data_IF_420803354505
#
_entry.id   IF_420803354505
#
_cell.length_a   1.000
_cell.length_b   1.000
_cell.length_c   1.000
_cell.angle_alpha   90.00
_cell.angle_beta   90.00
_cell.angle_gamma   90.00
#
_symmetry.space_group_name_H-M   'P 1'
#
loop_
_entity.id
_entity.type
_entity.pdbx_description
1 polymer ?
#
# COMPACT_ATOMS: atom_id res chain seq x y z
N UNK A 1 0.20 38.65 -40.31
CA UNK A 1 0.53 37.00 -40.51
C UNK A 1 -0.84 36.30 -40.19
N UNK A 2 -1.29 35.81 -41.40
CA UNK A 2 -2.33 35.12 -41.41
C UNK A 2 -2.06 33.94 -41.63
N UNK A 3 -2.64 33.42 -40.24
CA UNK A 3 -2.44 31.67 -40.56
C UNK A 3 -3.27 31.39 -40.99
N UNK A 4 -3.60 30.14 -41.96
CA UNK A 4 -5.36 30.07 -43.03
C UNK A 4 -5.26 28.92 -41.93
N UNK A 5 -5.20 28.36 -40.62
CA UNK A 5 -5.58 27.40 -40.04
C UNK A 5 -6.53 27.40 -38.36
N UNK A 6 -7.24 26.79 -38.10
CA UNK A 6 -7.66 26.47 -36.88
C UNK A 6 -6.66 26.49 -36.09
N UNK A 7 -5.77 27.16 -35.38
CA UNK A 7 -4.98 26.85 -33.80
C UNK A 7 -6.00 26.25 -32.92
N UNK A 8 -5.92 25.40 -32.05
CA UNK A 8 -6.07 25.20 -31.03
C UNK A 8 -5.28 25.05 -29.78
N UNK A 9 -4.96 25.96 -28.79
CA UNK A 9 -3.92 26.39 -27.71
C UNK A 9 -4.92 25.26 -26.18
N UNK A 10 -4.48 24.76 -25.58
CA UNK A 10 -4.92 24.23 -24.68
C UNK A 10 -3.32 24.68 -23.39
N UNK A 11 -4.04 25.22 -22.73
CA UNK A 11 -3.28 25.60 -21.43
C UNK A 11 -3.68 25.03 -20.26
N UNK A 12 -2.78 24.33 -19.76
CA UNK A 12 -3.10 23.23 -18.74
C UNK A 12 -2.62 23.96 -17.06
N UNK A 13 -3.12 23.01 -16.29
CA UNK A 13 -2.28 23.63 -14.68
C UNK A 13 -0.59 22.80 -14.65
N UNK A 14 0.29 23.61 -13.92
CA UNK A 14 1.24 22.84 -13.78
C UNK A 14 1.71 21.99 -12.60
N UNK A 15 1.85 20.71 -13.16
CA UNK A 15 2.74 19.46 -12.72
C UNK A 15 3.15 20.61 -10.94
N UNK A 16 2.68 19.84 -9.86
CA UNK A 16 3.14 20.10 -8.33
C UNK A 16 3.09 21.65 -8.20
N UNK A 17 1.75 22.31 -8.99
CA UNK A 17 1.21 23.51 -8.67
C UNK A 17 0.51 23.74 -6.97
N UNK A 18 1.06 23.75 -5.92
CA UNK A 18 0.75 24.18 -5.03
C UNK A 18 0.08 25.79 -4.56
N UNK A 19 -0.16 26.56 -5.86
CA UNK A 19 -0.88 27.64 -5.37
C UNK A 19 -2.09 27.87 -4.91
N UNK A 20 -3.23 26.38 -5.12
CA UNK A 20 -4.23 26.78 -4.70
C UNK A 20 -4.64 25.75 -4.47
N UNK A 21 -3.62 24.67 -3.26
CA UNK A 21 -3.87 23.95 -2.72
C UNK A 21 -4.48 24.66 -0.89
N UNK A 22 -5.87 24.28 -0.92
CA UNK A 22 -6.07 24.55 0.72
C UNK A 22 -5.64 23.29 1.61
N UNK A 23 -5.53 23.50 2.94
CA UNK A 23 -5.03 22.47 3.98
C UNK A 23 -5.68 21.12 3.98
N UNK A 24 -6.37 20.95 3.40
CA UNK A 24 -7.36 19.67 3.29
C UNK A 24 -6.17 19.27 1.44
N UNK A 25 -5.92 19.68 1.04
CA UNK A 25 -5.08 19.77 -0.39
C UNK A 25 -3.62 18.78 0.15
N UNK A 26 -3.44 19.17 1.18
CA UNK A 26 -1.71 18.93 1.82
C UNK A 26 -1.45 17.25 1.66
N UNK A 27 -2.73 16.53 1.20
CA UNK A 27 -2.61 14.92 0.55
C UNK A 27 -1.95 15.49 -0.91
N UNK A 28 -0.67 15.78 -1.28
CA UNK A 28 0.27 16.04 -2.20
C UNK A 28 -0.11 14.91 -3.19
N UNK A 29 -0.14 13.70 -3.01
CA UNK A 29 0.07 12.52 -3.92
C UNK A 29 -1.54 12.66 -4.72
N UNK A 30 -2.94 13.76 -5.08
CA UNK A 30 -3.75 13.86 -5.62
C UNK A 30 -4.16 14.83 -6.65
N UNK A 31 -2.96 15.96 -6.27
CA UNK A 31 -3.17 16.96 -7.43
C UNK A 31 -2.46 16.58 -8.66
N UNK A 32 -1.60 16.08 -8.97
CA UNK A 32 -0.85 15.42 -9.99
C UNK A 32 -2.01 14.35 -10.85
N UNK A 33 -2.16 13.26 -9.98
CA UNK A 33 -3.75 12.32 -10.68
C UNK A 33 -4.85 13.32 -11.09
N UNK A 34 -5.26 14.34 -10.48
CA UNK A 34 -6.26 15.17 -10.85
C UNK A 34 -5.85 15.80 -12.28
N UNK A 35 -4.61 16.20 -12.59
CA UNK A 35 -3.75 16.65 -13.96
C UNK A 35 -4.06 15.63 -15.28
N UNK A 36 -3.37 14.34 -14.43
CA UNK A 36 -3.27 13.17 -15.07
C UNK A 36 -4.98 13.00 -15.89
N UNK A 37 -5.71 12.92 -15.18
CA UNK A 37 -7.43 12.34 -15.18
C UNK A 37 -7.89 13.14 -16.03
N UNK A 38 -7.65 15.08 -16.08
CA UNK A 38 -7.87 15.81 -17.02
C UNK A 38 -7.31 15.82 -18.28
N UNK A 39 -6.18 15.56 -18.65
CA UNK A 39 -5.22 15.51 -19.53
C UNK A 39 -6.18 14.43 -20.43
N UNK A 40 -5.95 13.10 -19.83
CA UNK A 40 -6.78 11.50 -20.17
C UNK A 40 -8.26 11.92 -20.88
N UNK A 41 -9.53 12.68 -20.24
CA UNK A 41 -10.46 13.39 -20.39
C UNK A 41 -10.73 14.02 -21.67
N UNK A 42 -9.47 14.95 -21.68
CA UNK A 42 -9.35 15.58 -23.11
C UNK A 42 -9.25 14.85 -24.25
N UNK A 43 -8.37 13.73 -23.65
CA UNK A 43 -8.19 13.15 -24.91
C UNK A 43 -9.29 11.87 -25.50
N UNK A 44 -9.55 11.64 -24.34
CA UNK A 44 -10.74 10.77 -24.81
C UNK A 44 -12.31 11.27 -25.40
N UNK A 45 -11.99 12.74 -25.08
CA UNK A 45 -13.87 13.64 -25.47
C UNK A 45 -14.04 14.97 -26.83
N UNK A 46 -12.24 15.62 -27.06
CA UNK A 46 -12.23 16.50 -27.65
C UNK A 46 -11.03 16.51 -28.30
N UNK A 47 -9.64 15.94 -28.62
CA UNK A 47 -8.83 15.70 -29.19
C UNK A 47 -8.35 14.46 -29.34
N UNK A 48 -8.02 14.42 -30.37
CA UNK A 48 -8.02 13.17 -31.22
C UNK A 48 -6.42 12.97 -31.35
N UNK A 49 -5.91 14.15 -32.20
CA UNK A 49 -4.56 14.27 -32.55
C UNK A 49 -4.07 15.43 -31.59
N UNK A 50 -2.42 15.05 -31.58
CA UNK A 50 -1.74 16.78 -31.76
C UNK A 50 -0.79 17.09 -32.76
N UNK A 51 -0.38 18.08 -32.96
CA UNK A 51 1.05 18.46 -33.67
C UNK A 51 2.07 19.15 -32.39
N UNK A 52 1.49 19.64 -31.46
CA UNK A 52 3.32 19.79 -30.45
C UNK A 52 3.01 19.37 -29.11
N UNK A 53 3.55 19.49 -28.44
CA UNK A 53 3.59 19.42 -27.19
C UNK A 53 4.59 20.90 -26.27
N UNK A 54 3.77 22.03 -26.04
CA UNK A 54 4.80 22.97 -25.44
C UNK A 54 5.28 22.56 -23.74
N UNK A 55 6.23 22.28 -23.68
CA UNK A 55 6.87 22.41 -22.47
C UNK A 55 7.72 23.47 -22.21
N UNK A 56 7.36 24.66 -20.99
CA UNK A 56 7.43 25.69 -20.96
C UNK A 56 8.51 25.60 -19.51
N UNK A 57 9.74 26.05 -20.43
CA UNK A 57 11.42 26.52 -19.41
C UNK A 57 12.00 27.68 -19.35
N UNK A 58 12.49 27.85 -17.84
CA UNK A 58 13.45 29.28 -18.18
C UNK A 58 14.54 29.25 -18.82
N UNK A 59 15.06 30.06 -19.92
CA UNK A 59 16.19 29.91 -20.22
C UNK A 59 17.78 29.85 -19.89
N UNK A 60 17.79 30.72 -18.56
CA UNK A 60 18.86 30.62 -17.75
C UNK A 60 18.49 29.19 -16.97
N UNK A 61 17.98 28.58 -16.73
CA UNK A 61 17.58 27.20 -15.88
C UNK A 61 19.09 26.64 -16.04
N UNK A 62 19.96 26.33 -15.17
CA UNK A 62 21.13 25.44 -15.37
C UNK A 62 21.53 24.30 -14.58
N UNK A 63 20.23 23.75 -13.89
CA UNK A 63 19.67 22.81 -13.10
C UNK A 63 18.60 22.04 -12.96
N UNK A 64 18.05 20.70 -13.42
CA UNK A 64 16.53 20.68 -12.32
C UNK A 64 16.80 20.57 -10.89
N UNK A 65 16.17 21.21 -10.14
CA UNK A 65 15.65 20.43 -8.93
C UNK A 65 14.90 18.96 -9.23
N UNK A 66 14.96 17.96 -7.76
CA UNK A 66 14.32 16.77 -7.73
C UNK A 66 13.02 17.47 -8.16
N UNK A 67 12.51 18.17 -7.50
CA UNK A 67 10.61 18.28 -8.30
C UNK A 67 10.76 18.98 -9.78
N UNK A 68 11.87 19.72 -10.28
CA UNK A 68 11.16 19.56 -11.85
C UNK A 68 11.77 18.23 -12.63
N UNK A 69 12.61 17.34 -11.77
CA UNK A 69 12.56 15.95 -12.64
C UNK A 69 11.83 15.40 -12.67
N UNK A 70 10.90 15.30 -11.44
CA UNK A 70 9.74 14.62 -11.11
C UNK A 70 8.65 15.22 -11.88
N UNK A 71 8.49 16.42 -12.28
CA UNK A 71 7.83 17.08 -13.25
C UNK A 71 7.57 16.72 -14.95
N UNK A 72 8.61 16.70 -15.06
CA UNK A 72 9.37 16.50 -16.37
C UNK A 72 9.23 14.83 -16.65
N UNK A 73 9.22 14.10 -15.92
CA UNK A 73 8.96 12.26 -15.76
C UNK A 73 7.89 12.06 -15.91
N UNK A 74 6.75 12.99 -14.91
CA UNK A 74 5.38 12.88 -14.55
C UNK A 74 4.64 13.13 -16.57
N UNK A 75 5.45 13.95 -17.20
CA UNK A 75 4.91 14.85 -18.36
C UNK A 75 4.97 13.77 -19.20
N UNK A 76 6.54 13.30 -19.41
CA UNK A 76 7.01 12.39 -20.64
C UNK A 76 6.32 11.05 -20.26
N UNK A 77 5.68 10.79 -19.32
CA UNK A 77 4.95 9.65 -18.76
C UNK A 77 3.68 9.49 -19.25
N UNK A 78 3.25 10.60 -19.06
CA UNK A 78 1.40 10.61 -19.64
C UNK A 78 1.29 9.88 -20.76
N UNK A 79 2.29 10.17 -22.16
CA UNK A 79 2.58 10.25 -23.79
C UNK A 79 2.85 8.83 -24.00
N UNK A 80 2.40 8.05 -25.09
CA UNK A 80 2.80 7.15 -25.58
C UNK A 80 3.52 7.58 -26.34
N UNK A 81 5.16 6.31 -26.97
CA UNK A 81 5.87 6.67 -27.77
C UNK A 81 6.03 7.38 -28.58
N UNK A 82 4.57 7.11 -29.75
CA UNK A 82 4.47 7.96 -30.80
C UNK A 82 4.70 9.70 -30.77
N UNK A 83 3.02 10.19 -29.63
CA UNK A 83 3.66 11.31 -29.33
C UNK A 83 5.03 12.03 -28.49
N UNK A 84 6.13 11.43 -28.14
CA UNK A 84 7.13 12.36 -28.09
C UNK A 84 7.77 13.07 -28.82
N UNK A 85 7.49 12.86 -30.34
CA UNK A 85 7.88 13.45 -31.05
C UNK A 85 7.60 14.33 -31.54
N UNK A 86 6.30 15.02 -30.84
CA UNK A 86 5.88 16.19 -30.72
C UNK A 86 6.08 16.67 -29.55
N UNK A 87 7.17 16.80 -28.66
CA UNK A 87 7.10 17.42 -27.68
C UNK A 87 8.21 18.46 -28.19
N UNK A 88 8.32 19.67 -28.09
CA UNK A 88 8.81 21.03 -28.23
C UNK A 88 9.09 21.85 -26.69
N UNK A 89 10.02 22.24 -26.87
CA UNK A 89 11.06 23.30 -25.12
C UNK A 89 10.13 24.60 -25.55
N UNK A 90 9.28 25.50 -25.17
CA UNK A 90 9.37 26.77 -25.27
C UNK A 90 10.07 27.54 -23.87
N UNK A 91 11.24 27.83 -24.16
CA UNK A 91 12.17 28.50 -23.45
C UNK A 91 11.02 29.99 -23.22
N UNK A 92 11.22 30.50 -21.90
CA UNK A 92 10.86 32.11 -21.58
C UNK A 92 12.14 32.44 -20.85
N UNK A 93 11.62 33.77 -20.86
CA UNK A 93 12.81 34.60 -19.69
C UNK A 93 14.09 34.59 -20.46
N UNK A 94 14.13 34.87 -21.75
CA UNK A 94 15.13 34.73 -22.44
C UNK A 94 15.69 36.24 -22.77
N UNK A 95 17.12 36.28 -21.78
CA UNK A 95 18.06 37.01 -21.59
C UNK A 95 18.84 37.94 -22.56
N UNK A 96 18.83 36.97 -23.60
CA UNK A 96 19.92 37.11 -24.92
C UNK A 96 20.95 36.61 -24.57
N UNK A 97 21.59 35.25 -23.70
CA UNK A 97 22.19 34.40 -23.58
C UNK A 97 22.08 33.23 -24.32
N UNK A 98 23.21 32.32 -24.40
CA UNK A 98 23.41 31.11 -24.57
C UNK A 98 21.90 29.95 -23.66
N UNK A 99 21.27 29.59 -24.37
CA UNK A 99 19.85 29.01 -23.76
C UNK A 99 20.68 27.51 -22.73
N UNK A 100 21.04 27.97 -21.45
CA UNK A 100 21.51 26.79 -20.40
C UNK A 100 20.61 25.40 -20.28
N UNK A 101 19.45 25.86 -20.18
CA UNK A 101 18.47 24.99 -19.87
C UNK A 101 18.48 23.91 -21.14
N UNK A 102 18.87 24.11 -22.21
CA UNK A 102 19.28 22.88 -23.47
C UNK A 102 20.11 21.99 -22.59
N UNK A 103 21.39 22.44 -21.95
CA UNK A 103 21.96 21.19 -21.10
C UNK A 103 21.71 20.56 -20.95
N UNK A 104 20.68 21.09 -19.51
CA UNK A 104 20.04 20.68 -18.36
C UNK A 104 19.22 19.25 -18.77
N UNK A 105 17.91 19.99 -19.91
CA UNK A 105 17.17 19.00 -20.63
C UNK A 105 17.67 18.05 -21.49
N UNK A 106 18.66 17.62 -22.28
CA UNK A 106 20.02 16.97 -22.66
C UNK A 106 20.23 15.96 -21.71
N UNK A 107 21.04 16.78 -20.71
CA UNK A 107 21.01 15.45 -19.81
C UNK A 107 20.58 14.70 -18.73
N UNK A 108 19.08 15.50 -18.80
CA UNK A 108 17.95 14.59 -18.48
C UNK A 108 17.30 13.54 -19.32
N UNK A 109 17.60 13.78 -20.05
CA UNK A 109 17.25 12.62 -21.36
C UNK A 109 15.64 13.02 -21.80
N UNK A 110 15.51 14.37 -21.69
CA UNK A 110 14.34 14.43 -22.09
C UNK A 110 14.02 14.89 -23.93
N UNK A 111 13.22 13.88 -24.34
CA UNK A 111 13.13 13.87 -25.66
C UNK A 111 12.24 15.32 -25.69
N UNK A 112 12.91 15.82 -27.28
CA UNK A 112 11.97 16.95 -27.62
C UNK A 112 12.33 17.01 -29.72
N UNK A 113 11.58 17.63 -30.35
CA UNK A 113 12.06 17.62 -31.82
C UNK A 113 11.98 19.20 -32.00
N UNK A 114 11.74 19.83 -31.26
CA UNK A 114 12.35 21.38 -31.63
C UNK A 114 12.15 22.70 -30.43
N UNK A 115 12.89 24.01 -30.49
CA UNK A 115 13.06 24.47 -29.46
C UNK A 115 12.57 26.02 -29.89
N UNK A 116 11.27 26.89 -29.50
CA UNK A 116 11.14 28.10 -29.42
C UNK A 116 11.58 29.20 -28.50
N UNK A 117 11.73 29.76 -28.62
CA UNK A 117 12.08 30.86 -27.67
C UNK A 117 11.03 32.19 -27.50
N UNK A 118 10.67 32.63 -26.64
CA UNK A 118 9.32 33.33 -26.27
C UNK A 118 9.80 34.07 -25.11
N UNK A 119 10.82 35.53 -25.56
CA UNK A 119 10.72 36.42 -25.07
C UNK A 119 9.27 37.42 -24.30
N UNK A 120 8.99 36.95 -23.28
CA UNK A 120 7.68 37.93 -22.98
C UNK A 120 8.35 38.84 -21.75
N UNK A 121 9.73 38.82 -21.45
CA UNK A 121 10.08 40.20 -20.75
C UNK A 121 9.54 41.01 -21.19
N UNK A 122 8.80 41.94 -20.00
CA UNK A 122 8.85 43.42 -20.76
C UNK A 122 6.89 43.43 -20.66
N UNK A 123 6.37 43.01 -20.95
CA UNK A 123 5.07 42.62 -21.62
C UNK A 123 4.22 43.78 -20.80
N UNK A 124 4.49 43.80 -19.21
CA UNK A 124 3.80 44.71 -18.15
C UNK A 124 4.22 46.31 -17.96
N UNK A 125 6.05 46.52 -18.21
CA UNK A 125 6.20 47.66 -17.66
C UNK A 125 6.61 48.78 -18.81
N UNK A 126 6.16 50.34 -18.28
CA UNK A 126 5.90 51.36 -19.09
C UNK A 126 7.43 51.34 -19.83
N UNK A 127 7.05 50.83 -21.52
CA UNK A 127 9.01 51.34 -22.19
C UNK A 127 8.12 52.62 -22.91
N UNK A 128 9.79 52.87 -23.59
CA UNK A 128 9.32 53.57 -24.89
C UNK A 128 8.90 52.60 -25.86
N UNK A 129 8.19 53.64 -27.44
CA UNK A 129 7.32 53.06 -28.37
C UNK A 129 8.20 52.20 -28.77
N UNK A 130 9.36 52.95 -29.19
CA UNK A 130 10.81 52.14 -30.08
C UNK A 130 11.26 50.79 -28.98
N UNK A 131 11.12 50.49 -28.39
CA UNK A 131 11.40 49.44 -27.73
C UNK A 131 10.08 48.81 -27.46
N UNK A 132 9.30 49.09 -27.42
CA UNK A 132 7.82 48.24 -27.26
C UNK A 132 7.88 47.75 -28.82
N UNK A 133 7.84 47.91 -29.98
CA UNK A 133 8.10 48.05 -31.50
C UNK A 133 8.82 46.69 -31.56
N UNK A 134 10.35 47.14 -31.22
CA UNK A 134 11.51 45.99 -30.70
C UNK A 134 10.72 44.69 -30.20
N UNK A 135 10.51 44.79 -29.31
CA UNK A 135 9.81 43.27 -28.15
C UNK A 135 9.05 42.49 -28.76
N UNK A 136 7.78 43.26 -29.78
CA UNK A 136 7.28 43.01 -30.37
C UNK A 136 7.05 42.09 -31.41
N UNK A 137 8.53 42.94 -32.38
CA UNK A 137 8.80 42.26 -33.34
C UNK A 137 9.53 40.56 -33.26
N UNK A 138 10.10 41.03 -31.88
CA UNK A 138 10.66 39.46 -31.65
C UNK A 138 9.76 38.22 -30.82
N UNK A 139 8.75 38.78 -30.40
CA UNK A 139 7.64 37.59 -30.19
C UNK A 139 6.91 37.35 -31.19
N UNK A 140 6.52 38.10 -32.45
CA UNK A 140 6.21 38.30 -33.65
C UNK A 140 6.83 36.75 -34.51
N UNK A 141 7.96 37.29 -34.21
CA UNK A 141 9.09 36.20 -34.84
C UNK A 141 9.19 34.63 -34.32
N UNK A 142 9.42 34.97 -33.24
CA UNK A 142 8.71 33.33 -32.09
C UNK A 142 7.47 32.94 -32.89
N UNK A 143 6.57 33.49 -32.83
CA UNK A 143 5.50 32.92 -33.01
C UNK A 143 5.02 32.56 -34.31
N UNK A 144 5.70 33.39 -35.06
CA UNK A 144 5.58 33.28 -37.15
C UNK A 144 7.06 31.51 -37.20
N UNK A 145 7.85 31.50 -36.12
CA UNK A 145 8.82 29.80 -35.86
C UNK A 145 7.87 28.77 -35.83
N UNK A 146 7.16 29.20 -34.59
CA UNK A 146 5.94 28.00 -34.20
C UNK A 146 4.89 27.88 -35.40
N UNK A 147 4.22 28.81 -36.03
CA UNK A 147 3.40 28.24 -36.35
C UNK A 147 4.12 27.67 -37.94
N UNK A 148 5.33 27.96 -38.21
CA UNK A 148 5.70 27.63 -39.47
C UNK A 148 6.35 26.15 -39.27
N UNK A 149 6.31 25.33 -38.01
CA UNK A 149 6.63 24.39 -37.67
C UNK A 149 5.44 23.84 -37.29
N UNK A 150 3.77 23.86 -37.05
CA UNK A 150 3.24 23.60 -37.16
C UNK A 150 2.80 23.11 -38.27
N UNK A 151 2.94 23.79 -39.34
CA UNK A 151 2.73 23.49 -40.80
C UNK A 151 3.19 21.93 -41.25
N UNK A 152 4.22 21.97 -40.72
CA UNK A 152 4.93 20.56 -41.02
C UNK A 152 5.29 19.29 -40.03
N UNK A 153 4.52 19.79 -38.87
CA UNK A 153 4.93 18.70 -37.76
C UNK A 153 3.87 17.79 -37.64
N UNK A 154 4.42 16.46 -37.28
CA UNK A 154 3.61 15.07 -37.53
C UNK A 154 2.41 15.25 -36.98
N UNK A 155 1.18 15.12 -37.73
CA UNK A 155 -0.34 15.05 -36.64
C UNK A 155 -0.24 13.33 -36.24
N UNK A 156 0.11 13.41 -34.24
CA UNK A 156 -0.20 12.13 -33.76
C UNK A 156 -1.31 11.86 -33.38
N UNK A 157 -1.62 10.68 -33.32
CA UNK A 157 -3.10 10.28 -32.73
C UNK A 157 -2.56 10.18 -31.19
N UNK A 158 -3.45 10.71 -30.46
CA UNK A 158 -3.54 10.49 -28.77
C UNK A 158 -3.81 8.91 -28.21
N UNK A 159 -4.54 8.12 -28.89
CA UNK A 159 -5.03 7.19 -28.67
C UNK A 159 -4.11 5.84 -27.78
N UNK A 160 -2.72 6.07 -28.06
CA UNK A 160 -1.79 5.26 -27.44
C UNK A 160 -1.30 6.18 -25.76
N UNK A 161 -1.67 7.16 -26.33
CA UNK A 161 -1.45 7.93 -24.42
C UNK A 161 -2.65 7.49 -23.89
N UNK A 162 -3.96 7.47 -24.44
CA UNK A 162 -5.09 6.81 -23.35
C UNK A 162 -4.75 5.83 -23.01
N UNK A 163 -4.16 4.57 -24.23
CA UNK A 163 -3.87 3.37 -23.37
C UNK A 163 -2.85 3.37 -22.32
N UNK A 164 -1.85 4.16 -22.76
CA UNK A 164 -1.22 3.66 -21.30
C UNK A 164 -1.66 4.76 -20.28
N UNK A 165 -2.48 5.18 -20.18
CA UNK A 165 -2.84 6.29 -19.18
C UNK A 165 -3.72 5.10 -18.30
N UNK A 166 -5.01 4.34 -19.16
CA UNK A 166 -5.30 3.44 -18.61
C UNK A 166 -4.69 2.07 -17.84
N UNK A 167 -3.55 1.43 -18.52
CA UNK A 167 -2.27 0.59 -17.74
C UNK A 167 -1.98 0.84 -16.83
N UNK A 168 -1.46 1.83 -16.94
CA UNK A 168 -1.44 2.75 -15.68
C UNK A 168 -2.02 3.21 -14.31
N UNK A 169 -3.65 3.43 -14.90
CA UNK A 169 -4.82 3.52 -13.35
C UNK A 169 -4.90 2.07 -13.08
N UNK A 170 -4.97 0.75 -14.08
CA UNK A 170 -5.37 -0.55 -13.67
C UNK A 170 -4.13 -0.94 -12.41
N UNK A 171 -2.91 -0.91 -12.91
CA UNK A 171 -1.55 -1.31 -11.93
C UNK A 171 -1.68 -0.26 -10.98
N UNK A 172 -2.07 0.74 -10.76
CA UNK A 172 -2.37 1.13 -9.87
C UNK A 172 -3.53 1.05 -8.76
N UNK A 173 -4.24 0.49 -9.01
CA UNK A 173 -5.28 -0.23 -8.51
C UNK A 173 -5.26 -1.51 -8.12
N UNK A 174 -4.57 -1.86 -8.53
CA UNK A 174 -3.73 -3.28 -8.09
C UNK A 174 -2.91 -3.15 -7.19
N UNK A 175 -1.66 -2.06 -7.08
CA UNK A 175 -0.79 -2.66 -6.38
C UNK A 175 -1.38 -1.74 -4.94
N UNK A 176 -2.64 -0.84 -5.29
CA UNK A 176 -3.36 -0.17 -3.69
C UNK A 176 -3.85 -1.29 -3.45
N UNK A 177 -4.80 -2.21 -3.72
CA UNK A 177 -5.55 -3.93 -3.69
C UNK A 177 -4.23 -4.69 -2.63
N UNK A 178 -2.71 -4.48 -3.49
CA UNK A 178 -1.65 -5.70 -2.89
C UNK A 178 -1.37 -5.03 -1.71
N UNK A 179 -0.93 -3.83 -1.54
CA UNK A 179 -0.63 -3.00 -0.21
C UNK A 179 -1.73 -3.21 1.11
N UNK A 180 -2.70 -3.43 0.27
CA UNK A 180 -3.74 -4.01 1.29
C UNK A 180 -4.10 -5.08 2.27
N UNK A 181 -3.95 -6.11 1.06
CA UNK A 181 -3.68 -7.46 1.08
C UNK A 181 -2.30 -7.81 2.18
N UNK A 182 -1.58 -6.94 1.86
CA UNK A 182 -0.10 -7.41 2.86
C UNK A 182 -0.01 -6.79 4.17
N UNK A 183 -0.88 -5.76 4.26
CA UNK A 183 -1.40 -5.09 5.70
C UNK A 183 -2.19 -6.25 6.24
N UNK A 184 -3.16 -7.14 6.07
CA UNK A 184 -4.31 -7.85 6.39
C UNK A 184 -2.96 -8.80 6.92
N UNK A 185 -2.63 -9.27 5.98
CA UNK A 185 -1.26 -10.75 6.49
C UNK A 185 -0.56 -10.37 7.63
N UNK A 186 0.15 -9.22 7.09
CA UNK A 186 1.17 -8.78 7.81
C UNK A 186 0.67 -8.54 9.45
N UNK A 187 -1.32 -8.25 9.76
CA UNK A 187 -1.09 -8.34 11.23
C UNK A 187 -1.92 -9.97 11.29
N UNK A 188 -1.99 -10.56 10.65
CA UNK A 188 -2.17 -12.07 10.99
C UNK A 188 -0.99 -12.57 11.55
N UNK A 189 0.33 -12.51 10.85
CA UNK A 189 1.36 -12.78 11.40
C UNK A 189 1.84 -12.46 12.72
N UNK A 190 1.63 -10.90 13.00
CA UNK A 190 1.79 -10.47 14.25
C UNK A 190 0.40 -10.89 14.89
N UNK A 191 -0.45 -10.90 14.72
CA UNK A 191 -1.64 -11.89 15.72
C UNK A 191 -0.82 -13.56 16.31
N UNK A 192 -0.58 -14.08 15.38
CA UNK A 192 -0.23 -15.28 15.32
C UNK A 192 1.35 -15.58 16.15
N UNK A 193 2.43 -14.85 16.05
CA UNK A 193 3.57 -14.37 17.02
C UNK A 193 3.17 -13.88 18.47
N UNK A 194 2.00 -13.17 18.51
CA UNK A 194 1.61 -12.73 19.96
C UNK A 194 0.99 -13.86 20.89
N UNK A 195 0.02 -14.79 19.99
CA UNK A 195 -0.38 -15.90 20.71
C UNK A 195 0.77 -16.76 20.78
N UNK A 196 2.18 -16.83 20.37
CA UNK A 196 3.13 -17.55 20.53
C UNK A 196 3.86 -17.32 21.48
N UNK A 197 4.45 -15.77 21.93
CA UNK A 197 4.91 -15.71 22.96
C UNK A 197 3.91 -15.16 23.91
N UNK A 198 2.87 -15.18 23.61
CA UNK A 198 1.80 -14.87 25.32
C UNK A 198 2.26 -16.81 25.84
N UNK A 199 2.47 -17.47 24.55
CA UNK A 199 2.43 -19.05 25.40
C UNK A 199 3.54 -19.25 25.79
N UNK A 200 4.92 -18.86 25.06
CA UNK A 200 6.30 -19.09 25.51
C UNK A 200 6.84 -18.28 27.10
N UNK A 201 6.38 -17.03 27.42
CA UNK A 201 6.60 -16.13 28.41
C UNK A 201 5.63 -16.35 29.74
N UNK A 202 4.17 -16.70 29.75
CA UNK A 202 3.47 -17.61 31.31
C UNK A 202 4.08 -18.72 31.71
N UNK A 203 4.80 -18.59 31.93
CA UNK A 203 5.09 -19.69 33.25
C UNK A 203 4.26 -20.74 33.53
N UNK A 204 3.63 -21.75 32.92
CA UNK A 204 2.94 -22.64 33.10
C UNK A 204 2.60 -23.25 33.65
N UNK A 205 1.87 -22.95 34.56
CA UNK A 205 1.61 -23.02 36.51
C UNK A 205 0.33 -24.19 35.98
N UNK A 206 0.38 -25.15 36.11
CA UNK A 206 -0.29 -26.55 36.26
C UNK A 206 -0.79 -26.63 37.28
N UNK A 207 -1.94 -26.67 37.68
CA UNK A 207 -2.79 -27.11 38.78
C UNK A 207 -3.24 -28.64 38.92
N UNK A 208 -2.22 -28.91 40.13
CA UNK A 208 -1.69 -30.09 41.17
C UNK A 208 -2.50 -30.27 42.22
N UNK A 209 -3.27 -31.38 42.83
CA UNK A 209 -3.93 -32.02 43.79
C UNK A 209 -2.93 -33.07 44.37
N UNK A 210 -2.54 -32.28 45.22
CA UNK A 210 -1.73 -32.94 46.70
C UNK A 210 -2.82 -33.10 47.90
N UNK A 211 -2.12 -34.79 48.15
CA UNK A 211 -2.97 -35.53 49.22
C UNK A 211 -2.39 -34.55 50.49
N UNK A 212 -3.31 -33.54 51.50
CA UNK A 212 -2.27 -33.18 52.56
C UNK A 212 -3.12 -34.12 53.35
N UNK A 213 -2.25 -34.65 54.86
CA UNK A 213 -2.21 -35.39 55.82
C UNK A 213 -3.15 -34.56 56.69
N UNK A 214 -4.37 -34.92 56.90
CA UNK A 214 -5.40 -33.73 57.95
C UNK A 214 -5.54 -34.56 59.09
N UNK A 215 -5.47 -35.99 59.57
CA UNK A 215 -5.49 -36.81 60.89
C UNK A 215 -7.40 -37.31 60.74
N UNK A 216 -8.07 -36.68 60.29
CA UNK A 216 -9.14 -36.81 60.39
C UNK A 216 -9.95 -36.89 58.73
N UNK A 217 -11.21 -38.15 59.52
CA UNK A 217 -11.83 -38.51 58.27
C UNK A 217 -12.08 -37.94 57.06
N UNK A 218 -11.77 -37.95 55.51
CA UNK A 218 -12.34 -37.26 54.61
C UNK A 218 -12.75 -38.37 53.34
N UNK A 219 -13.72 -37.86 52.76
CA UNK A 219 -14.31 -38.94 51.57
C UNK A 219 -14.03 -37.64 50.25
N UNK A 220 -13.03 -38.43 49.61
CA UNK A 220 -11.94 -37.99 48.96
C UNK A 220 -12.91 -38.86 47.27
N UNK A 221 -13.19 -38.15 46.38
CA UNK A 221 -13.37 -38.86 44.73
C UNK A 221 -11.69 -39.05 44.44
N UNK A 222 -11.54 -40.41 43.69
CA UNK A 222 -10.14 -40.84 43.30
C UNK A 222 -10.36 -40.81 41.93
N UNK A 223 -11.43 -40.07 40.71
CA UNK A 223 -11.46 -39.98 39.73
C UNK A 223 -10.97 -38.17 39.54
N UNK A 224 -12.15 -37.57 40.44
CA UNK A 224 -12.14 -35.69 40.51
C UNK A 224 -10.68 -35.10 40.84
N UNK A 225 -10.28 -36.44 41.67
CA UNK A 225 -8.98 -35.64 42.94
C UNK A 225 -9.46 -34.75 43.49
N UNK A 226 -10.77 -34.31 44.39
CA UNK A 226 -11.79 -33.37 45.15
C UNK A 226 -11.86 -34.03 46.41
N UNK A 227 -11.38 -33.46 47.55
CA UNK A 227 -12.41 -33.89 48.96
C UNK A 227 -14.14 -33.23 49.04
N UNK A 228 -14.65 -34.15 49.09
CA UNK A 228 -16.11 -33.82 48.39
C UNK A 228 -16.90 -34.27 50.34
N UNK A 229 -16.56 -34.83 51.18
CA UNK A 229 -16.74 -34.52 52.43
C UNK A 229 -15.61 -34.58 53.40
N UNK A 230 -14.94 -33.65 54.11
CA UNK A 230 -14.09 -33.43 54.98
C UNK A 230 -14.79 -33.75 56.67
N UNK A 231 -14.01 -34.04 57.11
CA UNK A 231 -14.41 -34.86 58.46
C UNK A 231 -15.73 -35.87 58.78
N UNK A 232 -15.64 -36.52 57.60
CA UNK A 232 -16.83 -37.38 57.89
C UNK A 232 -16.94 -38.28 58.86
N UNK A 233 -17.95 -38.49 59.76
CA UNK A 233 -18.67 -39.15 60.66
C UNK A 233 -18.80 -40.69 61.08
N UNK A 234 -18.73 -41.07 59.42
CA UNK A 234 -19.28 -42.22 59.12
C UNK A 234 -18.07 -43.37 59.53
N UNK A 235 -18.07 -44.32 60.27
CA UNK A 235 -17.14 -44.93 61.54
C UNK A 235 -16.62 -46.11 60.11
N UNK A 236 -16.98 -46.83 59.02
CA UNK A 236 -16.27 -48.03 58.68
C UNK A 236 -16.18 -47.84 57.09
N UNK A 237 -15.61 -48.29 56.43
CA UNK A 237 -15.12 -47.80 54.97
C UNK A 237 -16.34 -48.47 54.20
N UNK A 238 -16.55 -50.00 54.43
CA UNK A 238 -17.45 -50.14 53.78
C UNK A 238 -18.85 -49.60 53.93
N UNK A 239 -19.34 -48.87 55.04
CA UNK A 239 -20.32 -47.76 54.81
C UNK A 239 -20.23 -46.98 54.26
N UNK A 240 -19.58 -46.40 53.38
CA UNK A 240 -19.29 -45.19 52.61
C UNK A 240 -20.00 -44.91 51.42
N UNK A 241 -21.23 -45.67 51.25
CA UNK A 241 -22.61 -45.12 50.07
C UNK A 241 -23.18 -44.51 51.87
N UNK A 242 -23.20 -44.61 52.71
CA UNK A 242 -24.17 -43.47 54.00
C UNK A 242 -23.37 -42.48 54.31
N UNK A 243 -22.12 -41.94 53.51
CA UNK A 243 -21.77 -40.19 53.62
C UNK A 243 -22.77 -39.46 52.78
N UNK A 244 -23.53 -38.37 53.11
CA UNK A 244 -24.41 -37.63 52.99
C UNK A 244 -24.39 -37.32 51.37
N UNK A 245 -23.03 -37.09 51.30
CA UNK A 245 -22.50 -36.35 49.69
C UNK A 245 -23.08 -37.31 48.62
N UNK A 246 -23.26 -38.86 48.97
CA UNK A 246 -23.32 -40.01 48.40
C UNK A 246 -24.50 -40.42 48.06
N UNK A 247 -25.41 -39.68 46.86
CA UNK A 247 -26.93 -40.13 46.54
C UNK A 247 -27.06 -41.52 45.50
N UNK A 248 -28.38 -41.35 45.59
CA UNK A 248 -28.37 -42.78 44.33
C UNK A 248 -28.47 -42.38 42.98
N UNK A 249 -28.38 -40.70 43.06
CA UNK A 249 -27.60 -40.39 41.40
C UNK A 249 -26.11 -39.81 41.23
N UNK A 250 -25.44 -40.45 42.45
CA UNK A 250 -24.18 -40.11 42.52
C UNK A 250 -23.61 -39.04 43.35
N UNK A 251 -22.15 -38.59 43.60
CA UNK A 251 -22.24 -37.83 44.46
C UNK A 251 -22.42 -36.29 44.43
N UNK A 252 -22.94 -35.44 45.40
CA UNK A 252 -23.34 -34.22 45.32
C UNK A 252 -22.55 -33.47 45.04
N UNK A 253 -20.75 -33.45 44.98
CA UNK A 253 -20.09 -32.16 45.44
C UNK A 253 -19.25 -32.22 44.53
N UNK A 254 -18.81 -33.30 43.35
CA UNK A 254 -17.53 -33.56 42.51
C UNK A 254 -18.50 -32.96 41.16
N UNK A 255 -17.57 -32.43 40.66
CA UNK A 255 -18.46 -32.19 38.94
C UNK A 255 -18.64 -33.55 37.82
N UNK A 256 -18.24 -34.65 38.17
CA UNK A 256 -18.44 -35.58 37.29
C UNK A 256 -19.56 -36.68 37.99
N UNK A 257 -20.34 -35.75 38.97
CA UNK A 257 -21.37 -36.31 39.85
C UNK A 257 -20.66 -37.93 40.05
N UNK A 258 -19.44 -38.75 40.16
CA UNK A 258 -19.09 -40.08 40.70
C UNK A 258 -19.76 -40.89 41.46
N UNK A 259 -20.22 -41.76 41.27
CA UNK A 259 -20.81 -43.06 42.09
C UNK A 259 -20.25 -43.42 43.27
N UNK A 260 -19.95 -44.25 44.24
CA UNK A 260 -20.23 -44.41 45.97
C UNK A 260 -18.62 -44.88 45.58
N UNK A 261 -18.26 -45.79 44.49
CA UNK A 261 -17.31 -46.68 44.16
C UNK A 261 -15.80 -46.08 43.70
N UNK A 262 -16.08 -45.17 43.22
CA UNK A 262 -15.14 -43.61 43.46
C UNK A 262 -14.61 -43.13 43.87
N UNK A 263 -14.93 -43.62 45.16
CA UNK A 263 -14.95 -42.25 46.47
C UNK A 263 -14.40 -43.46 47.46
N UNK A 264 -13.01 -42.80 48.06
CA UNK A 264 -12.07 -43.45 48.93
C UNK A 264 -12.08 -42.57 50.53
N UNK A 265 -12.22 -43.42 51.93
CA UNK A 265 -12.32 -42.91 53.17
C UNK A 265 -10.55 -42.60 53.08
N UNK A 266 -10.64 -41.76 53.33
CA UNK A 266 -8.92 -41.67 53.99
C UNK A 266 -8.52 -40.02 54.86
N UNK A 267 -7.64 -40.56 55.33
CA UNK A 267 -6.66 -39.09 56.56
C UNK A 267 -6.55 -37.94 55.93
N UNK A 268 -6.44 -37.52 54.38
CA UNK A 268 -6.36 -37.31 53.17
C UNK A 268 -6.91 -35.93 52.64
N UNK A 269 -6.54 -34.87 52.61
CA UNK A 269 -7.59 -33.87 52.00
C UNK A 269 -7.08 -33.62 50.67
N UNK A 270 -7.83 -33.60 49.49
CA UNK A 270 -6.72 -32.83 48.09
C UNK A 270 -6.84 -31.20 48.40
N UNK A 271 -5.50 -30.67 48.24
CA UNK A 271 -5.72 -29.23 48.55
C UNK A 271 -4.98 -29.21 46.50
N UNK A 272 -5.47 -27.70 46.01
CA UNK A 272 -4.70 -27.54 44.69
C UNK A 272 -3.98 -26.62 45.22
N UNK A 273 -2.81 -27.15 44.62
CA UNK A 273 -1.20 -26.06 44.41
C UNK A 273 -0.98 -26.20 42.79
N UNK A 274 -0.65 -24.98 42.68
CA UNK A 274 0.25 -24.74 41.51
C UNK A 274 1.35 -24.32 41.03
N UNK A 275 1.75 -25.45 40.51
CA UNK A 275 3.16 -26.14 40.18
C UNK A 275 3.36 -25.67 38.64
N UNK A 276 4.78 -25.06 39.07
CA UNK A 276 5.68 -24.45 37.71
C UNK A 276 6.47 -25.62 37.11
N UNK A 277 6.18 -26.47 35.62
CA UNK A 277 6.20 -27.42 35.29
C UNK A 277 7.37 -26.80 33.67
N UNK A 278 8.84 -27.12 33.58
CA UNK A 278 9.44 -27.05 32.70
C UNK A 278 9.55 -28.12 31.07
N UNK A 279 8.18 -28.79 31.13
CA UNK A 279 7.51 -29.64 30.01
C UNK A 279 6.65 -29.41 29.58
N UNK A 280 6.17 -29.35 28.72
CA UNK A 280 4.53 -29.39 28.21
C UNK A 280 4.33 -30.48 27.69
N UNK A 281 2.78 -30.53 28.07
CA UNK A 281 2.20 -32.19 27.97
C UNK A 281 1.93 -32.31 26.20
N UNK A 282 1.44 -33.54 25.88
CA UNK A 282 0.95 -33.56 24.55
C UNK A 282 -0.10 -33.06 23.74
N UNK A 283 -0.66 -32.14 24.73
CA UNK A 283 -1.77 -31.36 24.49
C UNK A 283 -1.65 -30.09 23.92
N UNK A 284 -0.54 -29.42 24.96
CA UNK A 284 -0.25 -27.96 24.75
C UNK A 284 1.05 -28.52 23.54
N UNK A 285 1.84 -29.66 23.63
CA UNK A 285 2.46 -29.69 21.99
C UNK A 285 1.71 -29.62 21.14
N UNK A 286 0.56 -30.11 20.85
CA UNK A 286 -0.22 -29.93 19.83
C UNK A 286 -1.09 -29.13 19.19
N UNK A 287 -1.23 -28.19 20.34
CA UNK A 287 -1.89 -26.79 20.46
C UNK A 287 -0.82 -25.70 19.50
N UNK A 288 0.31 -26.61 20.17
CA UNK A 288 1.52 -25.25 19.29
C UNK A 288 1.87 -25.99 17.76
N UNK A 289 1.88 -27.49 17.93
CA UNK A 289 1.85 -28.07 16.02
C UNK A 289 0.78 -27.45 15.52
N UNK A 290 -0.41 -27.34 15.88
CA UNK A 290 -1.44 -26.71 14.81
C UNK A 290 -1.40 -25.48 14.86
N UNK A 291 -0.73 -24.64 15.53
CA UNK A 291 -0.95 -22.89 15.18
C UNK A 291 0.73 -23.12 14.70
N UNK A 292 1.64 -23.83 14.54
CA UNK A 292 2.63 -23.68 13.97
C UNK A 292 2.49 -23.78 12.43
N UNK A 293 1.73 -24.86 12.28
CA UNK A 293 0.98 -25.31 10.59
C UNK A 293 0.50 -24.33 10.16
N UNK A 294 -0.81 -23.11 11.37
CA UNK A 294 -1.38 -22.64 10.40
C UNK A 294 -0.47 -21.31 9.93
N UNK A 295 0.76 -20.89 10.67
CA UNK A 295 1.82 -20.17 10.37
C UNK A 295 2.27 -20.68 9.08
N UNK A 296 2.85 -21.87 8.64
CA UNK A 296 3.17 -22.45 8.04
C UNK A 296 2.63 -22.47 6.22
N UNK A 297 1.13 -22.47 7.16
CA UNK A 297 -0.31 -22.27 5.81
C UNK A 297 -0.27 -20.97 4.98
N UNK A 298 -0.27 -19.94 5.92
CA UNK A 298 0.17 -18.52 5.62
C UNK A 298 0.74 -18.58 5.14
N UNK A 299 2.20 -18.50 5.20
CA UNK A 299 3.72 -18.39 4.84
C UNK A 299 3.19 -18.82 3.06
N UNK A 300 3.06 -20.05 3.07
CA UNK A 300 2.34 -21.01 1.80
C UNK A 300 1.41 -20.14 0.95
N UNK A 301 0.20 -19.96 1.34
CA UNK A 301 -0.31 -18.39 0.92
C UNK A 301 0.12 -17.26 0.49
N UNK A 302 1.17 -16.69 1.32
CA UNK A 302 1.90 -15.86 0.83
C UNK A 302 2.75 -15.86 -0.59
N UNK A 303 3.51 -16.84 -0.47
CA UNK A 303 4.31 -17.48 -1.73
C UNK A 303 3.90 -17.32 -2.73
N UNK A 304 3.13 -18.18 -2.67
CA UNK A 304 1.72 -18.75 -3.69
C UNK A 304 1.46 -17.45 -4.52
N UNK A 305 0.50 -16.02 -3.78
CA UNK A 305 0.54 -14.97 -3.94
C UNK A 305 1.47 -14.49 -4.58
N UNK A 306 3.05 -14.54 -4.06
CA UNK A 306 3.71 -13.19 -4.81
C UNK A 306 4.08 -14.16 -6.26
N UNK A 307 4.14 -15.08 -6.03
CA UNK A 307 4.04 -15.92 -7.55
C UNK A 307 3.22 -15.34 -8.30
N UNK A 308 2.01 -15.64 -8.42
CA UNK A 308 1.09 -15.15 -9.19
C UNK A 308 1.45 -13.95 -9.87
N UNK A 309 1.64 -12.84 -8.22
CA UNK A 309 1.89 -11.41 -8.83
C UNK A 309 2.92 -10.95 -9.95
N UNK A 310 4.16 -11.67 -9.84
CA UNK A 310 5.44 -12.01 -10.19
C UNK A 310 5.02 -12.03 -11.62
N UNK A 311 4.05 -13.19 -12.06
CA UNK A 311 3.75 -13.77 -13.22
C UNK A 311 2.94 -13.15 -14.06
N UNK A 312 1.49 -12.14 -13.29
CA UNK A 312 0.91 -11.12 -14.30
C UNK A 312 1.69 -9.98 -14.36
N UNK A 313 2.31 -9.15 -13.15
CA UNK A 313 2.84 -8.34 -13.27
C UNK A 313 4.03 -7.84 -14.77
N UNK A 314 4.41 -9.40 -15.08
CA UNK A 314 5.33 -9.90 -16.18
C UNK A 314 4.55 -9.80 -17.71
N UNK A 315 3.29 -10.66 -17.17
CA UNK A 315 2.06 -10.26 -18.70
C UNK A 315 1.74 -9.16 -19.49
N UNK A 316 1.65 -7.58 -17.68
CA UNK A 316 0.87 -6.66 -18.06
C UNK A 316 2.33 -5.77 -18.54
N UNK A 317 3.71 -6.17 -18.28
CA UNK A 317 4.88 -5.07 -18.45
C UNK A 317 4.82 -5.95 -20.19
N UNK A 318 5.04 -7.13 -20.20
CA UNK A 318 5.00 -7.81 -21.57
C UNK A 318 4.38 -7.15 -22.48
N UNK A 319 2.86 -6.87 -22.43
CA UNK A 319 1.72 -6.51 -22.85
C UNK A 319 2.00 -4.46 -23.27
N UNK A 320 2.15 -4.08 -21.88
CA UNK A 320 2.59 -3.00 -22.24
C UNK A 320 4.13 -2.59 -23.07
N UNK A 321 4.62 -3.14 -22.74
CA UNK A 321 5.96 -3.55 -24.03
C UNK A 321 5.50 -3.64 -25.31
N UNK A 322 4.58 -4.46 -25.35
CA UNK A 322 4.20 -5.03 -26.77
C UNK A 322 3.39 -3.67 -27.59
N UNK A 323 2.76 -2.78 -26.68
CA UNK A 323 2.02 -1.86 -27.00
C UNK A 323 3.08 -0.50 -27.47
N UNK A 324 3.86 -0.32 -26.47
CA UNK A 324 5.63 0.24 -27.02
C UNK A 324 6.20 0.08 -28.38
N UNK A 325 6.28 -1.65 -28.80
CA UNK A 325 7.13 -2.33 -29.87
C UNK A 325 6.79 -2.32 -30.94
N UNK A 326 5.26 -2.58 -30.98
CA UNK A 326 4.89 -2.81 -32.15
C UNK A 326 3.86 -1.25 -32.61
N UNK A 327 4.76 -0.67 -33.41
CA UNK A 327 4.64 0.40 -34.50
C UNK A 327 6.31 1.19 -34.76
#
# INVERSE_FOLDING_TARGET
MKVNCRVNIIDTPGFNDTRNTTEEDEKSKNFDKRIEMQIKHLFESTVDHLDAILIVVPMGETRLTGAQKHIFSSIVKLFGSDVKQNICIAMTKDDGGAPDCLNVIKAAGIPYAECFRFNNSNLFTKQSPETDAIIWSKRKEAFTLLFKYLETAPKTSVKSSVDVMNARFVLQLQLEALKDKLSELTQEVANANINTQEITERDLFVSEYERQYTGKSCMNCTICKKTCHANCWVPFKFLNFTCEVLTSSGCSVCDNKCDSDKHIREKYKYELKFVRKTSLDESAVKLLEESFGQVQTTIAKIEEFIKVLKEKALKDCIYALTCIFKN
#
